data_IF_939957454517
#
_entry.id   IF_939957454517
#
_cell.length_a   1.000
_cell.length_b   1.000
_cell.length_c   1.000
_cell.angle_alpha   90.00
_cell.angle_beta   90.00
_cell.angle_gamma   90.00
#
_symmetry.space_group_name_H-M   'P 1'
#
loop_
_entity.id
_entity.type
_entity.pdbx_description
1 polymer ?
#
# COMPACT_ATOMS: atom_id res chain seq x y z
N UNK A 1 7.01 13.22 -22.38
CA UNK A 1 7.77 14.73 -22.20
C UNK A 1 9.13 14.26 -21.92
N UNK A 2 10.21 14.89 -22.67
CA UNK A 2 11.34 14.40 -22.78
C UNK A 2 12.42 15.50 -22.40
N UNK A 3 13.67 15.49 -21.54
CA UNK A 3 14.55 16.56 -20.87
C UNK A 3 15.60 16.27 -21.42
N UNK A 4 15.88 16.82 -22.58
CA UNK A 4 17.80 16.91 -22.91
C UNK A 4 18.71 17.69 -21.42
N UNK A 5 19.60 17.38 -22.04
CA UNK A 5 20.84 17.68 -20.61
C UNK A 5 20.69 18.78 -20.57
N UNK A 6 21.16 18.37 -19.03
CA UNK A 6 22.00 19.81 -18.03
C UNK A 6 21.12 20.47 -18.36
N UNK A 7 20.53 20.57 -16.81
CA UNK A 7 20.75 22.24 -15.86
C UNK A 7 21.36 22.00 -14.90
N UNK A 8 22.61 22.46 -15.53
CA UNK A 8 23.30 23.29 -14.25
C UNK A 8 23.02 24.24 -13.92
N UNK A 9 22.54 23.84 -12.30
CA UNK A 9 21.98 24.42 -11.31
C UNK A 9 23.56 25.69 -11.21
N UNK A 10 22.76 26.89 -10.99
CA UNK A 10 23.75 28.31 -10.25
C UNK A 10 22.69 28.85 -10.12
N UNK A 11 22.62 28.72 -8.66
CA UNK A 11 22.20 29.88 -7.39
C UNK A 11 21.22 29.01 -6.67
N UNK A 12 21.56 28.15 -5.68
CA UNK A 12 21.08 27.64 -4.30
C UNK A 12 20.58 29.46 -3.63
N UNK A 13 19.60 29.83 -3.97
CA UNK A 13 19.10 31.12 -2.94
C UNK A 13 18.25 30.14 -2.12
N UNK A 14 18.72 30.16 -0.64
CA UNK A 14 17.90 29.55 0.84
C UNK A 14 16.57 30.53 1.04
N UNK A 15 15.49 28.99 0.64
CA UNK A 15 14.56 29.90 1.75
C UNK A 15 14.70 30.24 2.97
N UNK A 16 14.63 31.26 2.45
CA UNK A 16 14.83 32.44 4.10
C UNK A 16 13.48 32.22 5.24
N UNK A 17 14.31 31.69 6.76
CA UNK A 17 12.96 32.13 7.28
C UNK A 17 12.10 33.22 7.40
N UNK A 18 10.88 32.73 7.99
CA UNK A 18 9.94 33.72 7.67
C UNK A 18 10.60 35.42 8.86
N UNK A 19 10.59 36.64 8.02
CA UNK A 19 11.23 37.37 9.48
C UNK A 19 9.98 37.74 10.35
N UNK A 20 10.71 37.95 11.14
CA UNK A 20 9.91 38.63 12.45
C UNK A 20 9.05 39.70 12.53
N UNK A 21 8.66 40.22 11.05
CA UNK A 21 7.76 41.52 10.51
C UNK A 21 6.66 40.94 9.84
N UNK A 22 6.36 39.84 10.07
CA UNK A 22 5.45 38.90 9.10
C UNK A 22 4.78 39.34 7.82
N UNK A 23 5.61 39.30 7.01
CA UNK A 23 5.53 39.82 5.51
C UNK A 23 5.90 38.64 5.20
N UNK A 24 5.16 37.83 4.26
CA UNK A 24 5.31 36.58 3.35
C UNK A 24 6.13 36.96 2.46
N UNK A 25 7.87 36.30 2.18
CA UNK A 25 8.24 36.79 1.59
C UNK A 25 8.03 35.79 0.31
N UNK A 26 7.60 36.39 -0.96
CA UNK A 26 7.27 36.11 -2.36
C UNK A 26 8.61 34.83 -2.55
N UNK A 27 8.68 34.26 -2.89
CA UNK A 27 9.50 32.80 -3.79
C UNK A 27 9.55 33.40 -5.01
N UNK A 28 10.54 33.72 -5.90
CA UNK A 28 10.09 34.16 -7.42
C UNK A 28 10.28 32.70 -8.01
N UNK A 29 9.21 32.11 -8.49
CA UNK A 29 9.14 31.05 -9.37
C UNK A 29 10.33 31.09 -10.53
N UNK A 30 10.63 29.87 -10.88
CA UNK A 30 11.66 29.99 -11.84
C UNK A 30 10.83 30.41 -12.99
N UNK A 31 11.60 31.12 -14.06
CA UNK A 31 10.98 32.06 -15.47
C UNK A 31 11.64 30.65 -16.24
N UNK A 32 11.34 30.18 -17.19
CA UNK A 32 12.10 30.13 -18.67
C UNK A 32 11.39 30.66 -19.64
N UNK A 33 12.41 31.37 -20.87
CA UNK A 33 11.77 31.97 -21.74
C UNK A 33 11.77 31.18 -22.95
N UNK A 34 11.95 30.06 -22.92
CA UNK A 34 11.83 28.89 -24.32
C UNK A 34 10.27 27.77 -23.66
N UNK A 35 9.97 27.33 -24.70
CA UNK A 35 9.30 26.23 -24.35
C UNK A 35 10.31 25.17 -24.20
N UNK A 36 9.84 24.17 -22.75
CA UNK A 36 11.10 22.98 -22.02
C UNK A 36 10.42 21.49 -23.00
N UNK A 37 11.22 21.14 -23.70
CA UNK A 37 11.62 20.04 -24.49
C UNK A 37 12.00 18.97 -23.46
N UNK A 38 11.48 18.03 -23.34
CA UNK A 38 11.83 16.89 -21.72
C UNK A 38 10.89 15.69 -22.36
N UNK A 39 11.77 13.87 -22.20
CA UNK A 39 11.16 12.93 -21.97
C UNK A 39 11.41 12.39 -20.45
N UNK A 40 10.25 12.50 -19.54
CA UNK A 40 9.84 11.75 -18.26
C UNK A 40 9.62 10.42 -18.30
N UNK A 41 10.52 9.69 -17.44
CA UNK A 41 9.95 7.90 -17.34
C UNK A 41 9.22 8.28 -15.73
N UNK A 42 8.40 7.88 -16.45
CA UNK A 42 7.46 7.76 -14.69
C UNK A 42 7.93 6.50 -13.82
N UNK A 43 7.62 6.06 -12.54
CA UNK A 43 8.22 4.93 -11.77
C UNK A 43 6.68 4.48 -11.43
N UNK A 44 7.38 3.00 -11.08
CA UNK A 44 5.42 2.01 -11.06
C UNK A 44 5.29 2.33 -9.94
N UNK A 45 3.87 2.31 -10.15
CA UNK A 45 2.59 3.01 -9.08
C UNK A 45 2.74 1.92 -8.12
N UNK A 46 2.87 3.08 -6.76
CA UNK A 46 3.34 2.63 -5.62
C UNK A 46 1.95 1.78 -4.81
N UNK A 47 1.17 1.84 -5.59
CA UNK A 47 -0.76 1.11 -4.86
C UNK A 47 -0.36 -0.16 -5.68
N UNK A 48 -0.10 -0.23 -6.38
CA UNK A 48 -0.02 -2.29 -7.26
C UNK A 48 1.17 -2.58 -7.01
N UNK A 49 2.29 -1.83 -6.88
CA UNK A 49 3.89 -2.74 -5.99
C UNK A 49 3.42 -2.92 -4.62
N UNK A 50 2.89 -2.41 -3.73
CA UNK A 50 2.66 -2.84 -2.33
C UNK A 50 1.36 -4.02 -2.58
N UNK A 51 0.56 -3.85 -3.33
CA UNK A 51 -0.36 -5.40 -3.52
C UNK A 51 0.59 -6.16 -4.16
N UNK A 52 1.05 -6.38 -5.30
CA UNK A 52 1.73 -7.36 -5.90
C UNK A 52 2.34 -8.07 -4.56
N UNK A 53 3.00 -7.40 -4.11
CA UNK A 53 4.36 -7.67 -2.96
C UNK A 53 3.76 -8.88 -1.80
N UNK A 54 2.28 -8.09 -1.64
CA UNK A 54 1.29 -9.03 -0.55
C UNK A 54 1.02 -10.31 -0.93
N UNK A 55 0.37 -10.11 -2.16
CA UNK A 55 -0.09 -11.26 -3.08
C UNK A 55 0.94 -12.23 -3.08
N UNK A 56 2.39 -11.95 -3.84
CA UNK A 56 3.62 -12.71 -4.26
C UNK A 56 3.45 -13.09 -2.87
N UNK A 57 3.49 -12.82 -1.40
CA UNK A 57 4.20 -13.09 -0.57
C UNK A 57 3.29 -14.27 0.26
N UNK A 58 1.81 -14.22 0.11
CA UNK A 58 0.99 -15.27 -0.02
C UNK A 58 0.21 -16.03 -0.80
N UNK A 59 1.39 -16.37 -2.29
CA UNK A 59 0.80 -16.96 -3.38
C UNK A 59 1.19 -18.61 -2.93
N UNK A 60 1.03 -19.26 -3.87
CA UNK A 60 1.21 -20.36 -3.70
C UNK A 60 3.26 -20.83 -4.32
N UNK A 61 3.40 -20.36 -5.11
CA UNK A 61 4.51 -20.27 -5.87
C UNK A 61 5.51 -18.81 -6.13
N UNK A 62 6.13 -19.15 -6.51
CA UNK A 62 7.86 -17.99 -6.67
C UNK A 62 6.97 -17.05 -7.71
N UNK A 63 6.74 -15.72 -7.81
CA UNK A 63 6.61 -14.46 -8.23
C UNK A 63 7.72 -13.61 -8.87
N UNK A 64 7.48 -13.06 -10.14
CA UNK A 64 7.98 -11.92 -10.20
C UNK A 64 7.71 -10.74 -10.53
N UNK A 65 8.24 -9.45 -9.75
CA UNK A 65 7.35 -7.89 -9.93
C UNK A 65 8.39 -7.03 -10.88
N UNK A 66 7.47 -7.09 -11.85
CA UNK A 66 8.69 -6.11 -13.03
C UNK A 66 8.18 -4.44 -12.88
N UNK A 67 9.10 -3.52 -12.95
CA UNK A 67 8.56 -2.01 -13.21
C UNK A 67 8.07 -1.15 -11.08
N UNK A 68 8.27 -2.46 -10.41
CA UNK A 68 8.60 -1.78 -8.94
C UNK A 68 8.63 -0.54 -8.72
N UNK A 69 8.17 0.18 -7.68
CA UNK A 69 8.54 1.18 -7.15
C UNK A 69 9.46 1.31 -6.00
N UNK A 70 10.48 1.86 -6.54
CA UNK A 70 11.24 2.11 -5.44
C UNK A 70 11.57 3.40 -4.57
N UNK A 71 10.79 3.31 -3.70
CA UNK A 71 10.24 4.29 -2.52
C UNK A 71 10.92 4.07 -0.58
N UNK A 72 10.65 4.89 0.13
CA UNK A 72 10.39 4.25 1.33
C UNK A 72 9.41 3.80 1.65
N UNK A 73 8.07 3.65 1.21
CA UNK A 73 6.90 2.78 1.71
C UNK A 73 7.22 1.64 0.95
N UNK A 74 7.72 0.75 -0.30
CA UNK A 74 7.97 -0.23 -0.80
C UNK A 74 9.31 -0.82 0.23
N UNK A 75 9.88 -0.15 0.13
CA UNK A 75 11.48 -0.66 0.86
C UNK A 75 10.68 -0.98 2.17
N UNK A 76 9.98 -0.01 3.27
CA UNK A 76 9.39 -0.78 4.84
C UNK A 76 8.15 -2.13 4.14
N UNK A 77 7.43 -2.05 2.90
CA UNK A 77 6.51 -3.23 2.94
C UNK A 77 7.31 -4.20 2.46
N UNK A 78 8.76 -4.92 1.88
CA UNK A 78 9.79 -5.73 1.54
C UNK A 78 10.46 -6.02 2.84
N UNK A 79 10.58 -4.87 3.77
CA UNK A 79 11.30 -5.57 5.16
C UNK A 79 10.48 -6.19 5.68
N UNK A 80 8.89 -5.38 5.63
CA UNK A 80 8.13 -6.57 6.58
C UNK A 80 7.85 -7.83 6.51
N UNK A 81 7.50 -7.92 4.88
CA UNK A 81 7.16 -9.53 4.44
C UNK A 81 8.72 -9.85 4.66
N UNK A 82 9.90 -9.54 4.69
CA UNK A 82 11.29 -10.54 4.89
C UNK A 82 11.35 -10.51 6.51
N UNK A 83 10.68 -9.56 7.24
CA UNK A 83 10.58 -10.25 8.63
C UNK A 83 9.37 -10.78 9.33
N UNK A 84 8.14 -11.39 8.43
CA UNK A 84 7.70 -12.11 8.28
C UNK A 84 8.15 -13.29 7.50
N UNK A 85 9.06 -13.95 6.80
CA UNK A 85 9.67 -15.11 6.06
C UNK A 85 10.16 -15.20 4.52
N UNK A 86 9.28 -14.25 4.46
CA UNK A 86 8.96 -14.35 2.78
C UNK A 86 10.63 -14.05 2.21
N UNK A 87 11.25 -14.47 1.13
CA UNK A 87 12.45 -14.37 0.57
C UNK A 87 12.05 -13.25 -0.44
N UNK A 88 12.43 -11.96 -0.55
CA UNK A 88 12.28 -11.38 -1.22
C UNK A 88 13.71 -10.46 -1.91
N UNK A 89 13.99 -10.95 -3.18
CA UNK A 89 15.33 -10.82 -3.40
C UNK A 89 15.69 -9.52 -5.10
N UNK A 90 16.43 -8.65 -5.16
CA UNK A 90 16.09 -8.18 -6.45
C UNK A 90 16.75 -6.48 -6.00
N UNK A 91 16.99 -5.99 -6.81
CA UNK A 91 17.64 -4.49 -7.04
C UNK A 91 16.80 -3.57 -8.04
N UNK A 92 17.42 -2.64 -7.61
CA UNK A 92 16.37 -1.76 -9.18
C UNK A 92 14.45 -1.68 -9.03
N UNK A 93 14.05 -2.21 -10.37
CA UNK A 93 12.95 -1.92 -10.58
C UNK A 93 11.64 -3.61 -10.53
N UNK A 94 12.88 -4.53 -10.31
CA UNK A 94 12.60 -5.65 -10.42
C UNK A 94 13.35 -7.01 -9.35
N UNK A 95 12.14 -7.51 -8.46
CA UNK A 95 12.03 -8.30 -7.20
C UNK A 95 11.48 -9.43 -7.31
N UNK A 96 12.03 -10.52 -7.33
CA UNK A 96 11.83 -12.00 -7.06
C UNK A 96 11.66 -12.45 -5.62
N UNK A 97 9.98 -12.70 -5.44
CA UNK A 97 9.22 -13.19 -4.43
C UNK A 97 9.10 -14.42 -4.43
N UNK A 98 9.79 -15.01 -3.41
CA UNK A 98 9.27 -16.60 -2.82
C UNK A 98 8.45 -16.90 -1.58
N UNK A 99 7.80 -17.27 -1.57
CA UNK A 99 7.00 -17.15 -0.32
C UNK A 99 7.46 -18.67 0.74
N UNK A 100 7.42 -18.50 1.64
CA UNK A 100 7.65 -19.29 2.92
C UNK A 100 6.85 -19.19 4.31
N UNK A 101 6.96 -20.00 4.71
CA UNK A 101 6.07 -20.40 5.83
C UNK A 101 6.36 -19.05 6.83
N UNK A 102 5.12 -18.10 7.02
CA UNK A 102 4.92 -17.52 7.48
C UNK A 102 5.16 -17.59 9.48
N UNK A 103 6.26 -16.44 9.98
CA UNK A 103 6.75 -16.59 11.20
C UNK A 103 6.76 -14.84 11.82
N UNK A 104 6.10 -14.87 13.36
CA UNK A 104 6.46 -13.57 13.62
C UNK A 104 7.62 -13.23 14.12
N UNK A 105 7.95 -11.71 14.02
CA UNK A 105 8.71 -10.57 14.05
C UNK A 105 9.01 -9.07 14.16
N UNK A 106 9.19 -8.43 13.90
CA UNK A 106 9.31 -7.12 14.11
C UNK A 106 9.37 -6.47 12.62
N UNK A 107 8.06 -5.32 12.59
CA UNK A 107 7.71 -4.66 11.66
C UNK A 107 7.94 -3.48 11.87
N UNK A 108 8.89 -2.83 11.52
CA UNK A 108 8.67 -0.72 11.03
C UNK A 108 7.48 -0.50 10.21
N UNK A 109 6.29 0.35 10.63
CA UNK A 109 6.01 1.08 9.37
C UNK A 109 6.07 2.06 9.40
N UNK A 110 7.32 2.78 9.23
CA UNK A 110 7.63 4.14 9.59
C UNK A 110 6.17 4.86 9.68
N UNK A 111 6.16 5.70 8.28
CA UNK A 111 4.85 6.06 7.97
C UNK A 111 3.72 5.70 6.76
N UNK A 112 3.84 4.61 6.12
CA UNK A 112 3.53 3.50 5.19
C UNK A 112 2.44 3.38 5.75
N UNK A 113 0.91 3.52 5.15
CA UNK A 113 0.05 3.48 5.41
C UNK A 113 -0.38 2.33 4.62
N UNK A 114 0.06 2.24 4.21
CA UNK A 114 0.21 0.21 3.08
C UNK A 114 0.56 -0.54 4.36
N UNK A 115 1.78 -0.02 4.76
CA UNK A 115 2.32 -1.29 5.61
C UNK A 115 1.77 -1.72 6.44
N UNK A 116 1.13 -0.40 7.49
CA UNK A 116 0.05 -0.45 8.67
C UNK A 116 -1.27 -1.37 8.16
N UNK A 117 -1.74 -1.25 7.34
CA UNK A 117 -3.03 -1.56 6.96
C UNK A 117 -3.13 -3.26 6.20
N UNK A 118 -1.72 -3.35 5.51
CA UNK A 118 -1.43 -4.44 4.39
C UNK A 118 -1.39 -5.43 5.49
N UNK A 119 -0.12 -5.65 6.13
CA UNK A 119 0.89 -6.54 7.03
C UNK A 119 -0.09 -6.69 8.12
N UNK A 120 -0.46 -6.11 8.55
CA UNK A 120 -1.50 -6.70 9.85
C UNK A 120 -2.50 -8.19 9.79
N UNK A 121 -2.82 -7.84 8.48
CA UNK A 121 -3.52 -9.29 8.18
C UNK A 121 -2.60 -10.46 7.40
N UNK A 122 -1.65 -10.07 7.27
CA UNK A 122 -0.55 -11.27 6.41
C UNK A 122 0.03 -11.64 8.44
N UNK A 123 0.44 -10.85 9.45
CA UNK A 123 0.77 -11.29 10.50
C UNK A 123 -0.11 -12.12 11.16
N UNK A 124 -1.47 -12.15 10.76
CA UNK A 124 -2.01 -13.42 11.81
C UNK A 124 -2.19 -15.09 11.19
N UNK A 125 -1.61 -14.61 10.04
CA UNK A 125 -1.26 -16.16 9.49
C UNK A 125 0.15 -16.48 9.68
N UNK A 126 0.84 -15.74 10.64
CA UNK A 126 2.46 -16.15 10.94
C UNK A 126 2.00 -16.99 12.08
N UNK A 127 3.43 -17.79 12.40
CA UNK A 127 3.45 -18.42 13.57
C UNK A 127 3.79 -17.87 14.70
N UNK A 128 3.59 -17.09 15.88
CA UNK A 128 4.78 -16.24 16.85
C UNK A 128 3.68 -15.31 17.02
N UNK A 129 4.35 -14.00 17.66
CA UNK A 129 4.48 -12.91 17.93
C UNK A 129 5.13 -11.85 17.05
N UNK A 130 3.85 -11.06 16.06
CA UNK A 130 4.71 -9.82 15.56
C UNK A 130 4.38 -8.38 16.08
N UNK A 131 5.43 -7.90 16.21
CA UNK A 131 5.58 -6.70 16.94
C UNK A 131 5.45 -5.51 15.41
N UNK A 132 4.60 -4.43 15.99
CA UNK A 132 4.39 -3.18 14.84
C UNK A 132 4.95 -1.88 15.68
N UNK A 133 5.74 -1.28 15.54
CA UNK A 133 5.91 0.31 15.48
C UNK A 133 6.60 0.77 14.04
N UNK A 134 6.12 2.30 14.55
CA UNK A 134 6.60 3.04 13.39
C UNK A 134 7.15 4.79 13.77
N UNK A 135 7.50 5.31 12.92
CA UNK A 135 7.56 6.69 13.08
C UNK A 135 6.48 7.25 14.36
N UNK A 136 6.83 8.44 14.85
CA UNK A 136 6.33 8.93 16.13
C UNK A 136 5.21 9.73 15.71
N UNK A 137 5.01 10.35 14.23
CA UNK A 137 4.07 11.06 13.63
C UNK A 137 2.81 9.60 12.81
N UNK A 138 3.37 8.47 12.21
CA UNK A 138 2.66 7.05 12.37
C UNK A 138 1.58 7.15 13.80
N UNK A 139 2.24 7.23 14.65
CA UNK A 139 1.22 6.12 15.74
C UNK A 139 -0.16 7.26 15.97
N UNK A 140 -0.52 8.26 15.64
CA UNK A 140 -1.67 8.91 15.30
C UNK A 140 -2.60 8.64 14.55
N UNK A 141 -2.18 7.75 13.24
CA UNK A 141 -2.68 7.36 12.76
C UNK A 141 -3.93 6.49 12.89
N UNK A 142 -5.22 6.89 12.00
CA UNK A 142 -6.42 5.30 12.53
C UNK A 142 -5.37 4.08 12.01
N UNK A 143 -5.93 3.07 13.17
CA UNK A 143 -6.05 1.56 12.94
C UNK A 143 -7.11 1.18 13.78
N UNK A 144 -7.43 1.18 14.81
CA UNK A 144 -8.72 0.90 15.29
C UNK A 144 -9.36 0.18 14.53
N UNK A 145 -9.74 0.48 13.42
CA UNK A 145 -10.84 0.18 12.44
C UNK A 145 -10.04 -1.33 11.53
N UNK A 146 -9.14 -1.41 11.21
CA UNK A 146 -8.41 -2.66 11.10
C UNK A 146 -7.99 -3.75 12.28
N UNK A 147 -8.09 -3.42 13.10
CA UNK A 147 -7.67 -4.03 14.41
C UNK A 147 -8.78 -4.68 15.10
N UNK A 148 -9.74 -3.93 15.09
CA UNK A 148 -10.96 -4.64 15.41
C UNK A 148 -11.74 -5.25 14.10
N UNK A 149 -11.48 -5.35 13.01
CA UNK A 149 -12.15 -5.91 12.18
C UNK A 149 -11.24 -7.48 12.33
N UNK A 150 -10.15 -7.14 12.85
CA UNK A 150 -9.33 -8.85 12.82
C UNK A 150 -9.54 -9.39 14.10
N UNK A 151 -9.76 -8.84 15.04
CA UNK A 151 -10.09 -9.17 16.25
C UNK A 151 -11.75 -9.86 15.92
N UNK A 152 -12.75 -9.04 15.43
CA UNK A 152 -13.87 -9.80 15.02
C UNK A 152 -13.67 -11.06 14.59
N UNK A 153 -13.09 -11.19 13.57
CA UNK A 153 -12.24 -12.50 12.59
C UNK A 153 -11.58 -13.43 13.16
N UNK A 154 -11.04 -13.21 14.53
CA UNK A 154 -10.50 -14.19 15.64
C UNK A 154 -8.70 -13.88 15.99
N UNK A 155 -8.47 -13.10 15.68
CA UNK A 155 -7.06 -12.60 15.61
C UNK A 155 -6.96 -12.28 16.79
N UNK A 156 -5.81 -12.84 17.93
CA UNK A 156 -5.52 -12.31 18.92
C UNK A 156 -4.36 -11.05 18.85
N UNK A 157 -4.93 -9.53 19.24
CA UNK A 157 -4.20 -8.44 19.02
C UNK A 157 -4.10 -7.83 19.98
N UNK A 158 -3.12 -7.41 20.95
CA UNK A 158 -2.90 -6.27 22.04
C UNK A 158 -2.78 -4.81 21.09
N UNK A 159 -3.32 -4.10 21.57
CA UNK A 159 -2.67 -2.44 21.37
C UNK A 159 -3.90 -2.00 19.96
N UNK A 160 -4.32 -0.69 20.39
CA UNK A 160 -5.26 -0.22 19.30
C UNK A 160 -4.45 0.82 18.48
N UNK A 161 -3.54 1.04 18.22
CA UNK A 161 -2.71 2.04 17.66
C UNK A 161 -1.11 1.46 17.75
N UNK A 162 -0.13 2.26 16.52
CA UNK A 162 1.24 1.58 17.10
C UNK A 162 1.40 2.50 18.17
N UNK A 163 2.67 1.69 19.37
CA UNK A 163 2.83 0.47 18.76
C UNK A 163 2.04 -0.69 19.24
N UNK A 164 1.41 -2.13 18.69
CA UNK A 164 0.87 -3.28 18.90
C UNK A 164 1.53 -4.48 18.40
N UNK A 165 1.01 -5.69 18.88
CA UNK A 165 1.08 -6.88 18.76
C UNK A 165 0.20 -7.83 18.20
N UNK A 166 0.69 -8.64 17.26
CA UNK A 166 -0.20 -9.54 16.60
C UNK A 166 0.12 -10.94 17.09
N UNK A 167 -0.71 -11.82 17.63
CA UNK A 167 0.17 -13.41 18.15
C UNK A 167 -0.73 -14.19 17.24
N UNK A 168 0.22 -14.83 15.99
CA UNK A 168 -0.34 -15.32 15.25
C UNK A 168 -0.17 -17.20 15.36
N UNK A 169 -1.10 -18.14 14.97
CA UNK A 169 -1.19 -19.33 15.49
C UNK A 169 -0.71 -19.69 13.82
N UNK A 170 -0.70 -19.49 13.15
CA UNK A 170 -0.23 -20.12 11.08
C UNK A 170 -1.67 -20.47 10.26
N UNK A 171 -2.90 -19.71 11.16
CA UNK A 171 -4.42 -19.42 10.42
C UNK A 171 -4.71 -18.53 11.22
N UNK A 172 -5.87 -17.98 10.70
CA UNK A 172 -7.00 -16.83 11.10
C UNK A 172 -8.06 -17.47 10.66
N UNK A 173 -9.70 -17.79 11.57
CA UNK A 173 -11.03 -18.03 10.87
C UNK A 173 -11.23 -17.39 9.91
N UNK A 174 -11.22 -16.06 10.01
CA UNK A 174 -11.96 -15.16 9.09
C UNK A 174 -13.46 -14.99 9.16
N UNK A 175 -14.44 -15.11 8.33
CA UNK A 175 -15.47 -14.64 8.06
C UNK A 175 -16.10 -13.59 7.73
N UNK A 176 -17.25 -12.90 8.23
CA UNK A 176 -17.92 -11.70 7.80
C UNK A 176 -17.65 -10.88 9.31
N UNK A 177 -17.38 -9.59 8.03
CA UNK A 177 -16.96 -8.62 9.49
C UNK A 177 -17.94 -7.04 8.84
N UNK A 178 -18.69 -6.61 9.62
CA UNK A 178 -18.88 -4.88 9.09
C UNK A 178 -17.92 -3.71 10.10
N UNK A 179 -17.22 -2.92 8.99
CA UNK A 179 -16.23 -2.05 9.81
C UNK A 179 -16.95 -0.33 8.86
N UNK A 180 -16.50 0.37 9.60
CA UNK A 180 -16.77 1.67 8.80
C UNK A 180 -15.40 2.12 8.21
N UNK A 181 -15.18 2.22 7.20
CA UNK A 181 -14.09 2.34 6.33
C UNK A 181 -14.02 3.60 5.87
N UNK A 182 -14.85 4.69 6.46
CA UNK A 182 -14.96 6.05 5.71
C UNK A 182 -13.81 6.52 5.52
N UNK A 183 -13.00 6.08 6.61
CA UNK A 183 -11.70 6.99 7.08
C UNK A 183 -10.26 6.75 5.89
N UNK A 184 -10.78 5.35 5.19
CA UNK A 184 -9.48 4.69 4.34
C UNK A 184 -10.09 3.84 3.70
N UNK A 185 -9.93 3.57 1.94
CA UNK A 185 -10.47 2.53 1.50
C UNK A 185 -8.84 1.44 1.56
N UNK A 186 -8.00 1.47 2.58
CA UNK A 186 -7.36 0.87 2.71
C UNK A 186 -7.67 -0.48 3.94
N UNK A 187 -8.41 -0.16 4.71
CA UNK A 187 -8.84 -1.44 5.66
C UNK A 187 -9.65 -2.06 4.98
N UNK A 188 -10.82 -1.71 3.93
CA UNK A 188 -11.37 -2.94 3.00
C UNK A 188 -10.16 -3.71 2.69
N UNK A 189 -9.23 -2.73 1.26
CA UNK A 189 -7.62 -3.49 0.71
C UNK A 189 -7.71 -4.54 1.30
N UNK A 190 -6.75 -4.09 2.69
CA UNK A 190 -6.03 -4.87 3.74
C UNK A 190 -6.74 -6.34 3.61
N UNK A 191 -7.81 -6.08 4.49
CA UNK A 191 -8.69 -7.43 4.91
C UNK A 191 -8.42 -8.24 3.22
N UNK A 192 -8.98 -7.81 2.21
CA UNK A 192 -8.93 -8.30 1.29
C UNK A 192 -8.53 -9.41 0.69
N UNK A 193 -7.02 -8.52 0.71
CA UNK A 193 -5.66 -8.88 0.36
C UNK A 193 -4.93 -10.11 0.61
N UNK A 194 -5.74 -10.34 1.85
CA UNK A 194 -5.08 -11.79 3.09
C UNK A 194 -6.52 -12.77 3.14
N UNK A 195 -7.53 -12.48 2.90
CA UNK A 195 -8.63 -12.76 2.76
C UNK A 195 -9.14 -14.36 2.04
N UNK A 196 -8.28 -14.73 1.23
CA UNK A 196 -8.00 -15.58 0.72
C UNK A 196 -7.76 -17.49 1.70
N UNK A 197 -6.38 -16.28 2.09
CA UNK A 197 -5.69 -17.18 3.56
C UNK A 197 -6.14 -17.96 4.53
N UNK A 198 -7.92 -16.90 4.78
CA UNK A 198 -8.37 -17.35 6.12
C UNK A 198 -9.34 -18.77 5.59
N UNK A 199 -9.64 -19.29 6.80
CA UNK A 199 -9.94 -20.91 6.92
C UNK A 199 -11.61 -20.36 6.09
N UNK A 200 -12.15 -19.36 6.59
CA UNK A 200 -13.33 -19.17 5.81
C UNK A 200 -13.86 -17.85 4.96
N UNK A 201 -12.90 -17.70 4.37
CA UNK A 201 -12.51 -16.45 3.46
C UNK A 201 -13.00 -14.99 4.25
N UNK A 202 -13.33 -14.21 3.58
CA UNK A 202 -13.49 -12.65 4.07
C UNK A 202 -14.92 -12.03 4.15
N UNK A 203 -15.95 -12.08 4.24
CA UNK A 203 -17.00 -11.10 3.72
C UNK A 203 -16.90 -9.78 4.66
N UNK A 204 -16.48 -8.61 3.82
CA UNK A 204 -16.15 -7.24 4.61
C UNK A 204 -17.76 -6.36 3.90
N UNK A 205 -18.24 -6.00 4.79
CA UNK A 205 -19.37 -5.05 5.00
C UNK A 205 -18.99 -3.61 5.20
N UNK A 206 -19.36 -2.46 4.23
CA UNK A 206 -18.65 -1.17 4.71
C UNK A 206 -20.39 -0.49 5.51
N UNK A 207 -19.86 -0.13 6.54
CA UNK A 207 -21.07 0.54 7.29
C UNK A 207 -20.32 2.36 7.59
N UNK A 208 -21.27 3.21 7.10
CA UNK A 208 -20.85 4.50 7.15
C UNK A 208 -21.01 5.52 5.78
N UNK A 209 -20.14 6.62 5.97
CA UNK A 209 -20.17 7.66 4.88
C UNK A 209 -19.75 7.11 3.49
N UNK A 210 -19.18 7.76 2.12
CA UNK A 210 -19.43 7.24 1.49
C UNK A 210 -17.58 7.17 1.12
N UNK A 211 -17.11 6.00 0.58
CA UNK A 211 -15.72 5.19 0.61
C UNK A 211 -14.51 6.53 -0.06
N UNK A 212 -13.70 6.90 0.25
CA UNK A 212 -12.92 8.27 0.04
C UNK A 212 -11.90 7.84 -1.54
N UNK A 213 -12.07 6.63 -1.90
CA UNK A 213 -11.48 5.71 -2.73
C UNK A 213 -11.85 4.50 -3.57
N UNK A 214 -13.17 4.53 -4.28
CA UNK A 214 -13.41 3.28 -5.00
C UNK A 214 -12.29 2.48 -5.57
N UNK A 215 -11.51 3.44 -6.41
CA UNK A 215 -10.39 2.29 -7.40
C UNK A 215 -9.71 2.11 -6.94
N UNK A 216 -9.07 2.25 -6.13
CA UNK A 216 -8.14 1.32 -5.03
C UNK A 216 -8.62 -0.13 -4.67
N UNK A 217 -10.16 0.10 -4.24
CA UNK A 217 -10.85 -1.31 -3.59
C UNK A 217 -10.62 -2.36 -5.30
N UNK A 218 -11.44 -1.48 -6.10
CA UNK A 218 -11.29 -2.24 -7.41
C UNK A 218 -10.01 -2.65 -8.16
N UNK A 219 -8.95 -1.61 -7.93
CA UNK A 219 -7.74 -2.11 -7.97
C UNK A 219 -7.20 -3.52 -7.21
N UNK A 220 -7.32 -3.90 -5.97
CA UNK A 220 -7.71 -4.82 -5.65
C UNK A 220 -8.26 -6.55 -5.65
N UNK A 221 -9.21 -6.22 -6.00
CA UNK A 221 -10.43 -6.81 -6.44
C UNK A 221 -10.00 -7.40 -7.86
N UNK A 222 -9.56 -7.13 -8.76
CA UNK A 222 -8.73 -7.43 -9.72
C UNK A 222 -7.39 -7.93 -9.66
N UNK A 223 -6.63 -7.71 -8.86
CA UNK A 223 -5.69 -8.06 -8.71
C UNK A 223 -5.53 -9.81 -8.38
N UNK A 224 -6.50 -9.75 -7.33
CA UNK A 224 -7.03 -10.77 -6.86
C UNK A 224 -7.55 -11.94 -7.75
N UNK A 225 -8.52 -11.27 -8.43
CA UNK A 225 -9.40 -12.24 -9.42
C UNK A 225 -7.93 -12.87 -10.33
N UNK A 226 -7.19 -11.75 -11.30
CA UNK A 226 -5.88 -11.90 -11.94
C UNK A 226 -4.79 -13.22 -10.72
N UNK A 227 -4.88 -13.34 -9.74
CA UNK A 227 -4.00 -14.55 -8.96
C UNK A 227 -4.82 -15.91 -8.81
N UNK A 228 -5.98 -15.60 -9.64
CA UNK A 228 -7.69 -16.78 -9.51
C UNK A 228 -8.24 -16.91 -8.09
N UNK A 229 -8.14 -15.90 -7.71
CA UNK A 229 -8.92 -15.61 -6.03
C UNK A 229 -10.82 -15.26 -6.71
N UNK A 230 -11.40 -16.11 -6.04
CA UNK A 230 -12.74 -15.81 -6.47
C UNK A 230 -13.19 -14.65 -5.54
N UNK A 231 -13.67 -13.34 -6.11
CA UNK A 231 -13.64 -12.04 -5.47
C UNK A 231 -15.37 -11.93 -5.89
N UNK A 232 -16.60 -11.61 -5.27
CA UNK A 232 -17.51 -11.02 -5.28
C UNK A 232 -17.59 -9.73 -4.75
N UNK A 233 -17.94 -8.29 -5.44
CA UNK A 233 -17.64 -7.39 -5.05
C UNK A 233 -19.17 -6.47 -5.71
N UNK A 234 -18.97 -5.35 -4.94
CA UNK A 234 -20.79 -4.28 -5.29
C UNK A 234 -20.78 -4.10 -6.95
N UNK A 235 -22.07 -4.39 -7.62
CA UNK A 235 -22.16 -3.90 -8.94
C UNK A 235 -22.35 -2.15 -8.75
N UNK A 236 -22.50 -1.65 -7.63
CA UNK A 236 -23.08 -0.34 -7.56
C UNK A 236 -22.43 0.26 -6.76
N UNK A 237 -21.52 1.54 -6.89
CA UNK A 237 -21.21 2.33 -6.00
C UNK A 237 -22.21 3.01 -4.89
N UNK A 238 -23.41 3.02 -5.20
CA UNK A 238 -24.45 3.38 -4.63
C UNK A 238 -25.37 2.72 -3.06
N UNK A 239 -25.06 1.03 -3.84
CA UNK A 239 -26.00 -0.13 -2.86
C UNK A 239 -25.25 -0.37 -1.78
N UNK A 240 -25.44 -1.32 -1.29
CA UNK A 240 -24.89 -1.93 -0.25
C UNK A 240 -23.68 -2.50 -0.87
N UNK A 241 -22.20 -1.84 -0.12
CA UNK A 241 -20.85 -1.98 -0.58
C UNK A 241 -20.40 -3.33 0.51
N UNK A 242 -20.39 -4.48 -0.11
CA UNK A 242 -19.72 -5.97 0.08
C UNK A 242 -19.25 -6.56 -0.67
N UNK A 243 -18.07 -7.24 0.02
CA UNK A 243 -17.11 -7.75 -0.36
C UNK A 243 -17.06 -8.99 -0.37
N UNK A 244 -16.72 -9.86 -1.18
CA UNK A 244 -16.69 -11.19 -0.39
C UNK A 244 -14.96 -11.83 -0.99
N UNK A 245 -14.56 -12.68 0.02
CA UNK A 245 -13.38 -13.34 -0.72
C UNK A 245 -13.24 -14.67 -0.46
N UNK A 246 -13.71 -15.42 -1.29
CA UNK A 246 -13.22 -17.70 -1.10
C UNK A 246 -12.38 -17.41 -0.16
N UNK A 247 -12.39 -18.49 0.49
CA UNK A 247 -11.08 -19.41 1.06
C UNK A 247 -10.40 -19.93 0.03
N UNK A 248 -8.99 -20.17 -0.39
CA UNK A 248 -8.94 -21.15 -1.52
C UNK A 248 -6.92 -20.36 -1.55
N UNK A 249 -6.31 -20.97 -2.87
CA UNK A 249 -4.74 -20.84 -2.94
C UNK A 249 -4.60 -19.34 -3.61
N UNK A 250 -3.74 -18.33 -3.49
CA UNK A 250 -3.38 -17.64 -3.73
C UNK A 250 -2.73 -18.13 -5.29
N UNK A 251 -2.84 -17.60 -6.03
CA UNK A 251 -1.96 -18.31 -7.43
C UNK A 251 -0.53 -17.34 -7.97
N UNK A 252 0.81 -17.95 -7.74
CA UNK A 252 1.33 -16.92 -8.37
C UNK A 252 1.50 -16.79 -9.83
N UNK A 253 1.77 -15.33 -9.85
CA UNK A 253 1.46 -14.33 -11.48
C UNK A 253 3.00 -13.66 -11.19
N UNK A 254 3.39 -13.33 -12.38
CA UNK A 254 4.08 -12.47 -12.17
C UNK A 254 3.77 -11.30 -12.48
N UNK A 255 3.92 -10.10 -12.42
CA UNK A 255 3.18 -8.71 -11.80
C UNK A 255 4.14 -7.36 -13.13
N UNK A 256 3.72 -7.16 -13.72
CA UNK A 256 4.04 -5.71 -13.93
C UNK A 256 3.55 -5.05 -13.33
N UNK A 257 4.24 -3.59 -13.13
CA UNK A 257 3.88 -2.62 -12.46
C UNK A 257 3.61 -1.74 -13.63
N UNK A 258 2.73 -0.84 -13.45
CA UNK A 258 2.15 0.18 -14.43
C UNK A 258 3.23 1.57 -13.63
N UNK A 259 2.74 2.73 -14.86
CA UNK A 259 3.43 3.88 -13.80
C UNK A 259 2.27 4.38 -13.53
N UNK A 260 3.02 5.49 -12.40
CA UNK A 260 1.98 5.76 -11.27
C UNK A 260 1.35 7.70 -12.20
N UNK A 261 0.46 7.36 -12.55
CA UNK A 261 -0.25 8.04 -13.36
C UNK A 261 -0.39 9.63 -12.68
N UNK A 262 -0.48 9.30 -11.14
CA UNK A 262 0.00 10.68 -10.02
C UNK A 262 0.73 11.06 -10.49
N UNK A 263 1.93 10.18 -10.01
CA UNK A 263 3.21 10.94 -10.28
C UNK A 263 3.20 11.70 -11.43
N UNK A 264 2.65 11.56 -12.57
CA UNK A 264 2.79 12.44 -13.90
C UNK A 264 2.36 13.87 -13.74
N UNK A 265 1.07 14.59 -12.98
CA UNK A 265 -0.04 15.27 -12.96
C UNK A 265 1.56 16.11 -13.07
N UNK A 266 2.47 16.60 -11.96
CA UNK A 266 3.25 17.93 -12.02
C UNK A 266 4.05 17.97 -12.94
N UNK A 267 4.77 17.10 -13.91
CA UNK A 267 5.33 17.12 -15.47
C UNK A 267 3.98 17.58 -16.61
N UNK A 268 2.87 17.02 -16.38
CA UNK A 268 1.67 17.38 -17.05
C UNK A 268 1.48 18.85 -17.28
N UNK A 269 1.57 19.55 -15.91
CA UNK A 269 0.96 20.75 -15.45
C UNK A 269 2.23 21.72 -15.66
N UNK A 270 3.70 21.19 -15.72
CA UNK A 270 4.89 21.91 -16.21
C UNK A 270 4.17 22.40 -17.98
N UNK A 271 4.64 21.20 -18.35
CA UNK A 271 4.32 21.34 -19.79
C UNK A 271 2.70 22.04 -20.49
N UNK A 272 2.24 21.74 -19.81
CA UNK A 272 0.95 22.97 -19.92
C UNK A 272 1.35 24.46 -19.71
N UNK A 273 2.42 25.05 -18.79
CA UNK A 273 2.41 26.42 -17.98
C UNK A 273 3.97 26.99 -19.07
N UNK A 274 4.69 25.66 -19.75
CA UNK A 274 5.99 26.43 -20.38
C UNK A 274 6.11 25.69 -21.69
N UNK A 275 4.86 25.72 -22.64
CA UNK A 275 4.60 25.19 -23.81
C UNK A 275 3.74 25.59 -24.57
#
# INVERSE_FOLDING_TARGET
>A
VVLGDTLTSTTDTPVGPMRQDGRVSFWPAPHVDAPVHATVTLPGSKSITNRALVLAALADGPSTITGALRSRDTGLMIAALRALGTRIIGDADTLAVTPAPLQGGRVDCGLAGTVMRFVPPVATLAVGETAFDGDIAARVRPLRTILDALRGLGADIEGDALPFTVRGTGALRGGAITIDASGSSQFVSGLLLSGARFDEGVVVRHSGSALPSMPHIEMTVEMLRRADVAVEAPADVRGEQTWTVSPGPIRAVDWTVEPDLSNATPFLAAAAVTG
#
